data_IF_058681998519
#
_entry.id   IF_058681998519
#
_cell.length_a   1.000
_cell.length_b   1.000
_cell.length_c   1.000
_cell.angle_alpha   90.00
_cell.angle_beta   90.00
_cell.angle_gamma   90.00
#
_symmetry.space_group_name_H-M   'P 1'
#
loop_
_entity.id
_entity.type
_entity.pdbx_description
1 polymer ?
#
# COMPACT_ATOMS: atom_id res chain seq x y z
N UNK A 1 3.38 -1.94 16.65
CA UNK A 1 4.99 -1.49 15.39
C UNK A 1 6.07 -1.99 16.13
N UNK A 2 6.44 -2.96 14.90
CA UNK A 2 8.00 -3.92 14.92
C UNK A 2 9.19 -3.32 14.14
N UNK A 3 9.98 -2.45 15.00
CA UNK A 3 11.31 -2.00 13.92
C UNK A 3 11.68 -0.71 14.32
N UNK A 4 12.99 -0.62 13.94
CA UNK A 4 13.47 0.77 14.41
C UNK A 4 13.56 1.53 13.42
N UNK A 5 12.06 2.33 13.18
CA UNK A 5 11.66 3.45 12.36
C UNK A 5 11.02 4.26 13.48
N UNK A 6 10.48 5.58 12.63
CA UNK A 6 9.27 6.64 13.17
C UNK A 6 7.90 5.69 12.87
N UNK A 7 6.78 5.65 14.12
CA UNK A 7 5.32 5.10 13.77
C UNK A 7 5.23 6.04 13.08
N UNK A 8 4.29 5.49 12.09
CA UNK A 8 3.15 6.00 11.18
C UNK A 8 2.36 5.25 10.51
N UNK A 9 0.66 5.76 11.22
CA UNK A 9 -0.16 4.86 10.69
C UNK A 9 -0.70 4.46 8.84
N UNK A 10 0.30 5.50 8.20
CA UNK A 10 0.43 5.59 6.75
C UNK A 10 1.58 6.09 6.22
N UNK A 11 2.24 5.31 5.79
CA UNK A 11 3.63 5.59 4.82
C UNK A 11 3.56 4.85 3.35
N UNK A 12 2.65 5.30 2.75
CA UNK A 12 1.72 4.94 1.38
C UNK A 12 2.29 5.29 0.74
N UNK A 13 2.53 4.92 -0.94
CA UNK A 13 2.55 6.06 -2.32
C UNK A 13 2.14 4.88 -3.73
N UNK A 14 1.50 6.08 -3.97
CA UNK A 14 1.68 5.42 -5.43
C UNK A 14 2.70 5.90 -6.68
N UNK A 15 3.42 4.40 -7.00
CA UNK A 15 3.61 4.80 -8.21
C UNK A 15 3.31 4.55 -9.56
N UNK A 16 4.08 5.00 -10.63
CA UNK A 16 4.57 4.51 -11.78
C UNK A 16 5.44 3.67 -12.67
N UNK A 17 5.69 2.54 -12.82
CA UNK A 17 6.85 1.88 -12.91
C UNK A 17 6.42 0.62 -14.01
N UNK A 18 7.17 0.36 -14.80
CA UNK A 18 6.99 -0.93 -16.65
C UNK A 18 5.54 -0.18 -16.64
N UNK A 19 5.08 0.72 -16.96
CA UNK A 19 3.66 1.04 -17.03
C UNK A 19 2.87 0.94 -16.60
N UNK A 20 2.88 0.56 -15.11
CA UNK A 20 1.89 -0.04 -14.30
C UNK A 20 2.15 0.95 -13.17
N UNK A 21 0.35 1.13 -13.10
CA UNK A 21 0.09 1.92 -11.50
C UNK A 21 0.29 0.88 -9.97
N UNK A 22 1.34 1.05 -9.29
CA UNK A 22 1.62 0.35 -8.20
C UNK A 22 1.52 0.94 -6.57
N UNK A 23 0.85 0.21 -5.81
CA UNK A 23 0.94 0.75 -3.99
C UNK A 23 2.18 0.61 -3.81
N UNK A 24 2.81 1.18 -2.77
CA UNK A 24 4.14 0.63 -2.47
C UNK A 24 3.73 1.28 -1.02
N UNK A 25 4.62 0.80 0.15
CA UNK A 25 4.97 0.97 1.56
C UNK A 25 5.97 0.91 1.43
N UNK A 26 6.09 2.77 1.82
CA UNK A 26 7.53 3.45 2.33
C UNK A 26 8.41 2.68 3.88
N UNK A 27 8.87 2.49 4.41
CA UNK A 27 9.49 1.68 4.91
C UNK A 27 11.12 1.87 5.21
N UNK A 28 12.06 1.70 5.97
CA UNK A 28 12.94 1.73 6.24
C UNK A 28 14.12 0.37 6.06
N UNK A 29 13.37 -0.62 5.63
CA UNK A 29 14.10 -1.71 5.20
C UNK A 29 13.80 -1.74 3.57
N UNK A 30 13.60 -0.55 3.38
CA UNK A 30 13.05 -0.92 1.45
C UNK A 30 11.82 -0.82 1.19
N UNK A 31 11.43 0.18 0.43
CA UNK A 31 9.95 -0.08 -0.48
C UNK A 31 9.27 -1.40 -0.66
N UNK A 32 8.00 -1.01 -0.29
CA UNK A 32 7.68 -2.95 -0.71
C UNK A 32 6.28 -2.44 -1.41
N UNK A 33 6.05 -3.28 -2.60
CA UNK A 33 4.96 -2.85 -4.09
C UNK A 33 4.00 -3.99 -2.85
N UNK A 34 3.00 -3.56 -2.99
CA UNK A 34 1.60 -4.28 -1.73
C UNK A 34 0.73 -4.37 -3.27
N UNK A 35 0.44 -4.43 -4.31
CA UNK A 35 -0.16 -4.17 -4.96
C UNK A 35 -0.15 -3.45 -6.31
N UNK A 36 -1.08 -4.05 -7.77
CA UNK A 36 -1.36 -2.62 -8.84
C UNK A 36 -2.65 -2.71 -8.85
N UNK A 37 -2.58 -1.25 -9.53
CA UNK A 37 -4.25 -0.66 -10.23
C UNK A 37 -3.97 -1.57 -11.56
N UNK A 38 -3.17 -2.05 -12.43
CA UNK A 38 -3.05 -2.58 -13.67
C UNK A 38 -2.18 -1.35 -14.53
N UNK A 39 -2.42 -1.47 -15.75
CA UNK A 39 -2.03 -0.63 -16.79
C UNK A 39 -1.92 0.97 -16.49
N UNK A 40 -1.32 2.06 -16.37
CA UNK A 40 -1.16 3.12 -16.06
C UNK A 40 -2.39 3.91 -17.53
N UNK A 41 -3.21 4.77 -16.45
CA UNK A 41 -4.53 5.12 -17.39
C UNK A 41 -4.75 6.36 -16.43
N UNK A 42 -5.29 7.35 -17.24
CA UNK A 42 -5.99 8.50 -16.20
C UNK A 42 -7.70 8.53 -15.63
N UNK A 43 -7.78 7.06 -15.82
CA UNK A 43 -9.42 6.86 -15.23
C UNK A 43 -9.43 6.78 -13.75
N UNK A 44 -10.03 6.87 -13.20
CA UNK A 44 -10.61 7.02 -11.81
C UNK A 44 -10.57 5.47 -10.84
N UNK A 45 -9.62 5.70 -10.25
CA UNK A 45 -9.39 4.33 -9.05
C UNK A 45 -9.80 4.51 -7.68
N UNK A 46 -9.75 3.43 -7.22
CA UNK A 46 -10.43 3.42 -5.55
C UNK A 46 -8.99 3.12 -4.91
N UNK A 47 -8.54 3.77 -3.88
CA UNK A 47 -7.50 2.78 -2.88
C UNK A 47 -8.30 2.95 -1.23
N UNK A 48 -8.82 1.82 -0.77
CA UNK A 48 -9.04 1.56 0.31
C UNK A 48 -7.45 0.92 1.31
N UNK A 49 -7.57 1.44 2.47
CA UNK A 49 -6.28 1.22 3.23
C UNK A 49 -7.55 0.66 4.74
N UNK A 50 -7.83 -1.17 4.95
CA UNK A 50 -8.34 -1.17 5.95
C UNK A 50 -7.45 -1.56 7.15
N UNK A 51 -7.47 -1.22 8.01
CA UNK A 51 -7.00 -1.75 9.16
C UNK A 51 -7.82 -2.55 10.02
N UNK A 52 -6.77 -3.60 10.68
CA UNK A 52 -7.31 -5.03 11.93
C UNK A 52 -7.24 -4.24 13.23
N UNK A 53 -8.56 -4.14 14.07
CA UNK A 53 -8.61 -3.74 14.82
C UNK A 53 -7.74 -4.27 15.98
N UNK A 54 -7.27 -3.75 16.89
CA UNK A 54 -6.01 -4.09 17.95
C UNK A 54 -4.91 -4.32 17.29
N UNK A 55 -4.61 -4.35 16.49
CA UNK A 55 -3.46 -4.57 15.01
C UNK A 55 -2.42 -3.66 14.81
N UNK A 56 -1.29 -3.68 13.91
CA UNK A 56 -0.88 -3.03 13.23
C UNK A 56 -1.00 -3.18 11.69
N UNK A 57 -1.44 -4.32 11.71
CA UNK A 57 -2.04 -5.06 10.04
C UNK A 57 -3.00 -4.08 9.28
N UNK A 58 -3.03 -3.74 7.91
CA UNK A 58 -3.44 -3.29 7.17
C UNK A 58 -3.44 -4.15 5.69
N UNK A 59 -4.90 -4.05 5.67
CA UNK A 59 -5.15 -4.89 3.74
C UNK A 59 -5.26 -3.43 3.40
N UNK A 60 -4.85 -3.11 2.01
CA UNK A 60 -5.35 -2.42 1.04
C UNK A 60 -6.16 -2.94 0.19
N UNK A 61 -6.90 -2.43 -0.43
CA UNK A 61 -7.77 -2.89 -1.97
C UNK A 61 -7.55 -1.81 -2.68
N UNK A 62 -7.54 -1.94 -4.20
CA UNK A 62 -6.86 -1.30 -5.25
C UNK A 62 -8.77 -2.13 -5.85
N UNK A 63 -9.17 -1.09 -6.24
CA UNK A 63 -10.60 -1.02 -7.02
C UNK A 63 -11.31 -1.85 -6.45
N UNK A 64 -11.27 -2.13 -5.19
CA UNK A 64 -12.27 -3.37 -4.22
C UNK A 64 -11.50 -4.38 -4.49
N UNK A 65 -10.83 -4.62 -5.07
CA UNK A 65 -9.67 -6.35 -4.77
C UNK A 65 -8.98 -6.16 -3.74
N UNK A 66 -8.76 -6.59 -3.06
CA UNK A 66 -7.85 -6.96 -1.58
C UNK A 66 -6.47 -7.44 -2.60
N UNK A 67 -5.17 -5.94 -1.66
CA UNK A 67 -4.19 -6.62 -2.09
C UNK A 67 -3.28 -7.25 -1.41
N UNK A 68 -1.68 -7.21 -1.65
CA UNK A 68 -0.90 -8.04 -0.12
C UNK A 68 -1.31 -7.15 1.31
N UNK A 69 -1.06 -7.49 1.76
CA UNK A 69 -1.47 -7.07 3.42
C UNK A 69 -0.12 -6.72 4.24
N UNK A 70 0.00 -5.33 4.80
CA UNK A 70 0.83 -4.81 5.32
C UNK A 70 1.30 -4.60 6.73
N UNK A 71 2.07 -4.37 7.52
CA UNK A 71 2.22 -4.05 8.99
C UNK A 71 2.19 -2.32 8.81
N UNK A 72 1.66 -1.54 9.66
CA UNK A 72 2.53 -0.47 9.59
C UNK A 72 3.25 0.00 10.74
#
# INVERSE_FOLDING_TARGET
MTGTGNPFLMSFFTQTTDGKLNLMHHKKAGNTKLGEFGNYSNDWQTLELVFTAGSATVTPKLNGVAGRHSRS
#
